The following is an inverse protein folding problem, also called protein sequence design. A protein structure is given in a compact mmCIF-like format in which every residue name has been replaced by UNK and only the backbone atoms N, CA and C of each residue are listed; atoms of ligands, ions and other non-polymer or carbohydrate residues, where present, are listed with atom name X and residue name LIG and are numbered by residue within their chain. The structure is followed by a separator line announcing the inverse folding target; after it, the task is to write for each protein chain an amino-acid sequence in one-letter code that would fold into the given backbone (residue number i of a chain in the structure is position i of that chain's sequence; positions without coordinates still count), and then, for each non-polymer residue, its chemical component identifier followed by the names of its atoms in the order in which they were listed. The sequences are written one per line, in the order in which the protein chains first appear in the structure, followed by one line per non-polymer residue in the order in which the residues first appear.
data_IF_479229088158
#
_entry.id   IF_479229088158
#
_cell.length_a   1.000
_cell.length_b   1.000
_cell.length_c   1.000
_cell.angle_alpha   90.00
_cell.angle_beta   90.00
_cell.angle_gamma   90.00
#
_symmetry.space_group_name_H-M   'P 1'
#
loop_
_entity.id
_entity.type
_entity.pdbx_description
1 polymer ?
#
# COMPACT_ATOMS: atom_id res chain seq x y z
N UNK A 1 4.58 -16.18 17.57
CA UNK A 1 4.53 -16.93 16.41
C UNK A 1 3.96 -16.46 15.32
N UNK A 2 3.80 -15.11 14.91
CA UNK A 2 4.20 -14.07 14.23
C UNK A 2 5.15 -14.02 14.00
N UNK A 3 6.65 -13.91 14.91
CA UNK A 3 7.68 -13.27 13.81
C UNK A 3 8.30 -14.73 13.28
N UNK A 4 7.86 -16.01 13.66
CA UNK A 4 8.45 -17.37 12.99
C UNK A 4 7.79 -17.60 11.60
N UNK A 5 6.05 -17.08 11.66
CA UNK A 5 5.07 -17.14 10.48
C UNK A 5 6.16 -16.45 9.56
N UNK A 6 6.30 -14.82 9.43
CA UNK A 6 6.60 -13.69 8.48
C UNK A 6 7.38 -13.83 7.57
N UNK A 7 8.85 -14.64 8.15
CA UNK A 7 9.53 -14.89 6.85
C UNK A 7 9.21 -15.90 5.79
N UNK A 8 8.44 -16.99 6.22
CA UNK A 8 7.56 -17.86 5.12
C UNK A 8 6.44 -16.79 4.37
N UNK A 9 5.69 -16.20 4.90
CA UNK A 9 4.44 -15.85 4.62
C UNK A 9 4.96 -14.46 3.40
N UNK A 10 5.46 -13.49 3.89
CA UNK A 10 5.68 -12.29 3.25
C UNK A 10 6.43 -13.16 1.43
N UNK A 11 7.43 -13.74 1.34
CA UNK A 11 7.66 -14.12 0.26
C UNK A 11 6.15 -14.39 -0.60
N UNK A 12 5.97 -15.04 -0.25
CA UNK A 12 4.17 -15.59 -0.65
C UNK A 12 3.44 -14.71 -1.13
N UNK A 13 3.10 -14.22 -0.10
CA UNK A 13 2.27 -12.48 -0.59
C UNK A 13 2.68 -11.82 -1.41
N UNK A 14 4.16 -12.00 -1.69
CA UNK A 14 4.97 -10.70 -2.31
C UNK A 14 5.04 -11.56 -3.65
N UNK A 15 5.07 -12.38 -3.96
CA UNK A 15 4.50 -13.01 -5.07
C UNK A 15 3.21 -13.01 -5.44
N UNK A 16 2.16 -13.16 -4.74
CA UNK A 16 0.64 -13.02 -5.54
C UNK A 16 0.24 -11.67 -5.41
N UNK A 17 0.87 -10.55 -5.09
CA UNK A 17 0.99 -9.21 -5.15
C UNK A 17 1.64 -8.57 -6.89
N UNK A 18 3.35 -9.34 -7.13
CA UNK A 18 4.02 -9.14 -8.12
C UNK A 18 3.66 -10.10 -9.18
N UNK A 19 2.19 -11.19 -9.19
CA UNK A 19 1.91 -11.65 -10.55
C UNK A 19 0.32 -10.80 -11.26
N UNK A 20 0.08 -9.87 -11.51
CA UNK A 20 -1.37 -9.51 -11.87
C UNK A 20 -1.96 -10.30 -13.27
N UNK A 21 -1.14 -10.50 -14.10
CA UNK A 21 -1.27 -12.02 -14.30
C UNK A 21 -2.05 -13.13 -14.17
N UNK A 22 -1.70 -13.30 -13.00
CA UNK A 22 -1.88 -15.07 -12.47
C UNK A 22 -3.35 -14.13 -11.58
N UNK A 23 -3.06 -13.58 -10.56
CA UNK A 23 -3.52 -13.64 -9.59
C UNK A 23 -4.61 -11.94 -9.58
N UNK A 24 -6.24 -12.32 -9.23
CA UNK A 24 -7.19 -10.39 -9.52
C UNK A 24 -6.14 -9.84 -8.66
N UNK A 25 -7.01 -8.23 -8.91
CA UNK A 25 -6.86 -7.32 -7.57
C UNK A 25 -7.61 -7.58 -6.34
N UNK A 26 -8.72 -7.98 -6.33
CA UNK A 26 -8.95 -8.29 -4.98
C UNK A 26 -7.75 -9.05 -3.98
N UNK A 27 -7.34 -10.30 -4.78
CA UNK A 27 -6.77 -11.18 -3.86
C UNK A 27 -5.45 -10.35 -3.51
N UNK A 28 -4.49 -9.68 -4.52
CA UNK A 28 -3.54 -8.45 -4.11
C UNK A 28 -4.08 -8.02 -3.14
N UNK A 29 -5.11 -6.98 -3.06
CA UNK A 29 -5.11 -6.12 -2.05
C UNK A 29 -5.35 -7.00 -1.03
N UNK A 30 -5.75 -7.96 -0.20
CA UNK A 30 -6.20 -8.83 0.63
C UNK A 30 -4.71 -9.20 0.66
N UNK A 31 -3.91 -9.83 0.11
CA UNK A 31 -2.45 -9.93 0.54
C UNK A 31 -1.52 -8.41 0.84
N UNK A 32 -1.97 -7.43 0.61
CA UNK A 32 -1.24 -6.35 0.98
C UNK A 32 -1.76 -5.97 2.70
N UNK A 33 -3.24 -6.12 2.42
CA UNK A 33 -4.06 -6.20 3.91
C UNK A 33 -3.01 -6.92 4.78
N UNK A 34 -2.68 -8.03 4.57
CA UNK A 34 -2.32 -9.58 5.80
C UNK A 34 -0.63 -8.65 5.77
N UNK A 35 0.00 -8.05 5.05
CA UNK A 35 1.28 -7.40 5.59
C UNK A 35 1.21 -6.59 6.27
N UNK A 36 0.09 -5.47 6.03
CA UNK A 36 -0.06 -4.28 6.51
C UNK A 36 -0.15 -5.19 8.71
N UNK A 37 -1.25 -6.05 8.54
CA UNK A 37 -1.41 -6.55 9.92
C UNK A 37 -0.41 -6.87 10.50
N UNK A 38 0.02 -7.92 9.62
CA UNK A 38 1.58 -8.45 10.25
C UNK A 38 2.54 -7.34 10.60
N UNK A 39 2.63 -6.31 9.81
CA UNK A 39 3.87 -5.00 9.92
C UNK A 39 3.68 -4.46 11.41
N UNK A 40 2.46 -4.20 11.49
CA UNK A 40 1.72 -3.21 12.68
C UNK A 40 2.47 -4.34 14.00
N UNK A 41 1.92 -5.35 13.72
CA UNK A 41 2.07 -6.18 14.84
C UNK A 41 3.40 -6.82 15.11
N UNK A 42 4.55 -6.96 13.92
CA UNK A 42 5.73 -6.63 14.18
C UNK A 42 6.07 -5.23 15.00
N UNK A 43 6.14 -3.93 14.77
CA UNK A 43 6.04 -3.17 15.27
C UNK A 43 5.97 -2.59 16.82
N UNK A 44 4.66 -3.20 17.19
CA UNK A 44 4.27 -3.24 18.45
C UNK A 44 5.45 -3.54 19.37
N UNK A 45 6.48 -5.28 18.69
CA UNK A 45 7.47 -6.02 19.88
C UNK A 45 8.38 -4.94 19.78
N UNK A 46 9.13 -5.33 21.85
CA UNK A 46 9.90 -4.48 22.23
C UNK A 46 11.06 -5.82 22.72
N UNK A 47 12.32 -5.09 23.53
CA UNK A 47 13.19 -5.70 23.52
C UNK A 47 14.04 -6.44 22.78
N UNK A 48 14.40 -7.82 23.27
CA UNK A 48 15.52 -8.50 21.76
C UNK A 48 14.58 -8.71 20.93
N UNK A 49 13.29 -9.27 20.94
CA UNK A 49 12.33 -9.19 19.87
C UNK A 49 12.18 -8.08 18.63
N UNK A 50 12.86 -7.31 19.35
CA UNK A 50 12.46 -5.64 18.55
C UNK A 50 13.61 -6.01 17.27
N UNK A 51 15.41 -6.54 17.94
CA UNK A 51 16.41 -6.56 17.22
C UNK A 51 16.02 -7.35 16.19
N UNK A 52 15.65 -9.11 16.58
CA UNK A 52 15.17 -9.88 15.19
C UNK A 52 14.24 -9.91 14.39
N UNK A 53 13.55 -8.94 14.76
CA UNK A 53 12.01 -8.56 13.87
C UNK A 53 12.71 -7.44 13.35
N UNK A 54 13.73 -6.17 13.35
CA UNK A 54 14.29 -5.10 12.66
C UNK A 54 15.32 -6.13 11.40
N UNK A 55 15.78 -7.34 12.21
CA UNK A 55 16.88 -7.44 11.21
C UNK A 55 16.01 -8.50 10.04
N UNK A 56 15.01 -9.20 10.50
CA UNK A 56 14.16 -10.03 9.55
C UNK A 56 13.29 -8.70 8.69
N UNK A 57 13.03 -7.57 9.35
CA UNK A 57 12.35 -6.62 8.21
C UNK A 57 13.35 -6.13 7.18
N UNK A 58 14.43 -6.42 7.47
CA UNK A 58 15.47 -5.09 6.80
C UNK A 58 15.43 -5.77 5.57
N UNK A 59 15.56 -7.47 5.57
CA UNK A 59 16.09 -8.10 4.72
C UNK A 59 14.96 -8.28 3.57
N UNK A 60 13.73 -8.20 3.75
CA UNK A 60 12.27 -7.89 3.05
C UNK A 60 12.10 -6.85 2.67
N UNK A 61 12.46 -5.60 3.73
CA UNK A 61 11.84 -4.55 3.10
C UNK A 61 11.86 -4.19 1.76
N UNK A 62 13.28 -4.33 1.35
CA UNK A 62 13.67 -3.88 -0.63
C UNK A 62 12.95 -4.43 -1.67
N UNK A 63 12.16 -6.01 -1.53
CA UNK A 63 11.51 -6.57 -2.40
C UNK A 63 10.29 -5.93 -2.33
N UNK A 64 9.63 -5.37 -1.17
CA UNK A 64 8.32 -5.11 -1.08
C UNK A 64 8.65 -3.20 -1.15
N UNK A 65 9.65 -2.92 -1.15
CA UNK A 65 9.91 -1.40 -1.47
C UNK A 65 9.79 -1.24 -3.19
N UNK A 66 10.26 -1.79 -3.68
CA UNK A 66 10.74 -2.02 -5.30
C UNK A 66 9.17 -2.65 -5.95
N UNK A 67 8.20 -3.50 -4.88
CA UNK A 67 6.91 -3.56 -5.38
C UNK A 67 5.95 -2.37 -5.51
N UNK A 68 5.92 -1.87 -4.46
CA UNK A 68 5.32 -1.32 -4.06
C UNK A 68 5.78 0.64 -5.09
N UNK A 69 6.93 0.08 -5.44
CA UNK A 69 7.20 1.55 -6.19
C UNK A 69 6.51 0.98 -7.84
N UNK A 70 6.76 -0.19 -8.57
CA UNK A 70 5.88 -0.29 -9.56
C UNK A 70 4.75 -0.47 -9.58
N UNK A 71 4.03 -0.41 -8.27
CA UNK A 71 2.41 0.03 -8.69
C UNK A 71 1.54 1.26 -8.58
N UNK A 72 2.76 2.21 -7.55
CA UNK A 72 2.48 3.47 -7.99
C UNK A 72 3.23 4.41 -8.92
N UNK A 73 3.67 3.95 -9.19
CA UNK A 73 4.82 4.56 -10.75
C UNK A 73 3.51 4.25 -11.80
N UNK A 74 2.75 3.45 -11.63
CA UNK A 74 1.76 3.68 -13.26
C UNK A 74 0.61 4.77 -13.15
N UNK A 75 -0.25 5.06 -14.03
CA UNK A 75 -0.63 6.58 -14.26
C UNK A 75 -2.15 6.14 -13.04
N UNK A 76 -2.76 6.71 -12.50
CA UNK A 76 -4.02 6.25 -12.05
C UNK A 76 -5.00 6.93 -12.71
N UNK A 77 -5.89 5.66 -12.93
CA UNK A 77 -6.70 5.45 -14.27
C UNK A 77 -7.77 6.24 -13.74
N UNK A 78 -8.77 7.03 -14.57
CA UNK A 78 -10.52 7.08 -14.10
C UNK A 78 -11.12 5.82 -14.01
N UNK A 79 -12.31 5.63 -13.00
CA UNK A 79 -13.46 5.29 -12.64
C UNK A 79 -12.56 3.58 -12.68
N UNK A 80 -11.91 3.11 -12.12
CA UNK A 80 -10.97 1.55 -11.81
C UNK A 80 -11.07 2.48 -10.36
N UNK A 81 -12.05 1.72 -9.54
CA UNK A 81 -12.07 1.56 -7.74
C UNK A 81 -11.32 0.42 -7.26
N UNK A 82 -10.39 -0.48 -8.10
CA UNK A 82 -9.90 -1.46 -7.72
C UNK A 82 -8.76 -1.60 -8.34
N UNK A 83 -8.07 -0.37 -8.89
CA UNK A 83 -6.79 0.22 -8.77
C UNK A 83 -6.56 1.37 -7.72
N UNK A 84 -7.78 1.90 -7.16
CA UNK A 84 -7.76 2.77 -6.14
C UNK A 84 -7.46 1.95 -5.00
N UNK A 85 -8.20 1.34 -4.59
CA UNK A 85 -8.22 0.19 -3.38
C UNK A 85 -6.90 -0.64 -2.87
N UNK A 86 -6.26 -1.10 -4.39
CA UNK A 86 -4.70 -1.38 -4.31
C UNK A 86 -3.80 -0.38 -3.76
N UNK A 87 -4.07 0.71 -4.41
CA UNK A 87 -2.83 1.88 -4.55
C UNK A 87 -3.02 1.83 -2.57
N UNK A 88 -4.36 2.49 -2.43
CA UNK A 88 -4.44 2.86 -0.98
C UNK A 88 -3.99 1.72 0.25
N UNK A 89 -4.12 0.45 -0.09
CA UNK A 89 -3.50 -0.40 0.68
C UNK A 89 -2.29 -0.76 0.56
N UNK A 90 -1.23 -0.15 -0.47
CA UNK A 90 -0.21 0.37 -0.68
C UNK A 90 0.50 1.26 0.02
N UNK A 91 -0.30 2.19 0.04
CA UNK A 91 -0.22 3.50 0.87
C UNK A 91 -0.23 2.94 2.18
N UNK A 92 -1.15 2.60 2.60
CA UNK A 92 -1.61 2.19 4.25
C UNK A 92 -0.02 1.22 4.59
N UNK A 93 0.43 -0.26 3.62
CA UNK A 93 1.77 -0.39 4.36
C UNK A 93 2.82 0.32 4.34
N UNK A 94 2.81 0.75 3.14
CA UNK A 94 4.22 2.04 3.42
C UNK A 94 3.89 2.96 4.57
N UNK A 95 2.83 3.09 5.06
CA UNK A 95 3.03 4.13 6.40
C UNK A 95 3.09 3.32 7.53
N UNK A 96 2.66 1.92 7.56
CA UNK A 96 3.35 1.16 8.77
C UNK A 96 4.68 0.83 8.70
N UNK A 97 5.39 0.85 7.63
CA UNK A 97 6.84 0.27 7.63
C UNK A 97 7.35 2.00 8.11
N UNK A 98 7.04 2.93 7.57
CA UNK A 98 7.51 4.30 8.16
C UNK A 98 7.87 4.64 9.71
N UNK A 99 6.44 3.98 10.17
CA UNK A 99 5.96 4.39 11.21
C UNK A 99 6.94 3.50 12.77
N UNK A 100 6.70 2.03 11.74
CA UNK A 100 7.52 0.72 12.81
C UNK A 100 8.96 0.97 12.61
N UNK A 101 9.60 1.03 11.45
CA UNK A 101 11.02 0.93 11.47
C UNK A 101 11.34 1.86 10.36
N UNK A 102 11.34 2.95 11.14
CA UNK A 102 11.94 4.40 10.38
C UNK A 102 12.71 4.19 9.66
N UNK A 103 14.33 3.60 10.55
CA UNK A 103 15.53 3.70 10.49
C UNK A 103 15.77 2.62 9.07
N UNK A 104 15.23 1.63 8.71
CA UNK A 104 15.04 0.96 7.19
C UNK A 104 14.28 1.49 6.48
N UNK A 105 13.37 2.17 6.76
CA UNK A 105 12.24 2.77 5.40
C UNK A 105 13.65 4.01 4.87
N UNK A 106 14.36 5.05 5.73
CA UNK A 106 15.10 5.51 5.10
C UNK A 106 15.84 5.33 3.76
N UNK A 107 16.71 4.03 3.93
CA UNK A 107 17.37 3.55 3.42
C UNK A 107 16.98 3.32 1.81
N UNK A 108 15.46 3.36 1.94
CA UNK A 108 14.75 2.90 1.05
C UNK A 108 13.87 3.53 0.06
N UNK A 109 13.72 4.60 0.79
CA UNK A 109 12.66 5.79 0.52
C UNK A 109 12.54 6.20 -0.64
N UNK A 110 13.70 6.49 -1.19
CA UNK A 110 14.52 7.33 -2.19
C UNK A 110 13.42 6.58 -3.33
N UNK A 111 13.36 4.97 -3.31
CA UNK A 111 12.80 4.51 -4.37
C UNK A 111 11.39 4.64 -4.50
N UNK A 112 11.00 4.87 -3.70
CA UNK A 112 9.31 5.96 -3.66
C UNK A 112 8.78 6.91 -3.68
N UNK A 113 9.36 7.52 -3.90
CA UNK A 113 9.66 9.13 -3.84
C UNK A 113 8.38 9.58 -5.11
N UNK A 114 9.45 9.29 -6.14
CA UNK A 114 9.51 9.47 -7.65
C UNK A 114 8.06 8.97 -7.64
N UNK A 115 7.58 7.58 -8.13
CA UNK A 115 5.96 6.85 -7.92
C UNK A 115 5.07 7.70 -7.61
N UNK A 116 5.55 7.92 -5.73
CA UNK A 116 4.16 8.11 -5.34
C UNK A 116 3.89 9.93 -5.25
N UNK A 117 4.84 10.56 -5.87
CA UNK A 117 4.71 11.97 -7.06
C UNK A 117 3.83 11.86 -8.14
N UNK A 118 4.12 10.55 -8.75
CA UNK A 118 3.35 10.56 -10.40
C UNK A 118 1.76 10.12 -9.65
N UNK A 119 1.97 9.47 -8.35
CA UNK A 119 0.14 8.82 -8.22
C UNK A 119 -0.23 10.06 -7.48
N UNK A 120 0.40 11.05 -6.75
CA UNK A 120 -0.25 12.51 -6.41
C UNK A 120 -0.79 13.29 -7.68
N UNK A 121 0.01 13.39 -8.70
CA UNK A 121 -0.10 14.24 -9.32
C UNK A 121 -1.38 13.75 -10.62
N UNK A 122 -1.29 12.62 -10.57
CA UNK A 122 -2.52 11.78 -11.48
C UNK A 122 -3.37 11.30 -10.85
N UNK A 123 -3.34 11.60 -9.65
CA UNK A 123 -4.69 11.07 -8.56
C UNK A 123 -5.40 12.64 -8.73
N UNK A 124 -4.74 13.93 -8.42
CA UNK A 124 -4.84 15.04 -8.49
C UNK A 124 -6.29 15.55 -9.63
N UNK A 125 -5.70 15.04 -10.84
CA UNK A 125 -5.97 15.12 -12.03
C UNK A 125 -7.63 14.59 -12.21
N UNK A 126 -7.71 13.29 -12.00
CA UNK A 126 -8.59 12.30 -12.35
C UNK A 126 -9.73 13.15 -11.17
N UNK A 127 -9.07 13.30 -9.56
CA UNK A 127 -10.24 14.01 -8.73
C UNK A 127 -10.71 15.51 -9.38
N UNK A 128 -10.42 16.04 -10.31
CA UNK A 128 -10.70 17.49 -10.98
C UNK A 128 -11.53 16.83 -11.57
N UNK A 129 -11.33 15.35 -12.60
CA UNK A 129 -12.02 15.40 -13.43
C UNK A 129 -13.58 14.81 -13.06
N UNK A 130 -13.38 14.20 -12.55
CA UNK A 130 -14.39 13.02 -11.35
C UNK A 130 -15.08 14.09 -10.82
N UNK A 131 -15.01 14.73 -9.97
CA UNK A 131 -15.74 15.32 -8.38
C UNK A 131 -15.92 16.74 -9.02
N UNK A 132 -15.29 17.61 -9.74
CA UNK A 132 -15.24 18.77 -10.20
C UNK A 132 -16.35 18.81 -11.56
N UNK A 133 -15.97 18.31 -12.14
CA UNK A 133 -16.04 18.64 -13.90
C UNK A 133 -17.07 17.52 -14.58
N UNK A 134 -17.24 16.42 -13.49
CA UNK A 134 -17.85 15.34 -13.65
C UNK A 134 -19.21 14.95 -13.32
N UNK A 135 -20.30 14.88 -13.54
CA UNK A 135 -21.77 14.41 -13.58
C UNK A 135 -21.87 13.11 -12.85
N UNK A 136 -21.15 12.40 -11.67
CA UNK A 136 -21.03 11.64 -11.29
C UNK A 136 -21.94 11.08 -10.32
N UNK A 137 -22.41 10.28 -9.87
CA UNK A 137 -23.69 9.93 -9.17
C UNK A 137 -22.66 9.72 -8.08
N UNK A 138 -23.31 10.03 -6.63
CA UNK A 138 -22.08 10.12 -5.57
C UNK A 138 -22.09 8.86 -4.53
N UNK A 139 -22.72 7.76 -5.27
CA UNK A 139 -23.65 6.47 -4.28
C UNK A 139 -23.25 5.22 -4.82
N UNK A 140 -22.58 4.84 -6.11
CA UNK A 140 -22.32 3.57 -6.74
C UNK A 140 -20.76 3.54 -6.68
N UNK A 141 -20.89 1.96 -5.87
CA UNK A 141 -19.49 1.18 -5.69
C UNK A 141 -18.82 1.72 -4.58
N UNK A 142 -19.18 2.89 -3.88
CA UNK A 142 -18.16 3.15 -2.64
C UNK A 142 -17.24 2.44 -1.55
N UNK A 143 -18.03 1.18 -1.34
CA UNK A 143 -17.74 -0.78 -0.65
C UNK A 143 -17.77 -1.48 -1.38
N UNK A 144 -16.85 -2.33 -1.04
CA UNK A 144 -16.31 -3.81 -1.35
C UNK A 144 -17.79 -4.68 -0.88
N UNK A 145 -17.71 -6.04 -0.90
CA UNK A 145 -18.22 -6.81 -0.26
C UNK A 145 -17.85 -7.29 1.11
N UNK A 146 -16.87 -6.76 1.35
CA UNK A 146 -16.18 -7.09 2.70
C UNK A 146 -16.30 -5.82 3.13
N UNK A 147 -17.01 -4.70 2.61
CA UNK A 147 -17.27 -3.41 3.37
C UNK A 147 -16.44 -2.49 3.46
N UNK A 148 -15.09 -2.69 2.86
CA UNK A 148 -14.01 -1.70 2.72
C UNK A 148 -14.40 -0.63 1.53
N UNK A 149 -13.77 0.43 1.89
CA UNK A 149 -13.99 1.45 1.28
C UNK A 149 -13.28 1.49 0.14
N UNK A 150 -13.63 1.46 -1.42
CA UNK A 150 -13.08 1.99 -2.20
C UNK A 150 -12.94 3.50 -3.20
N UNK A 151 -13.50 4.23 -2.42
CA UNK A 151 -13.94 5.83 -3.05
C UNK A 151 -12.78 6.40 -3.46
N UNK A 152 -12.51 7.23 -4.47
CA UNK A 152 -11.86 8.00 -5.06
C UNK A 152 -11.36 8.91 -3.87
N UNK A 153 -12.58 9.51 -3.02
CA UNK A 153 -12.05 10.31 -2.04
C UNK A 153 -10.81 9.98 -0.96
N UNK A 154 -11.23 8.66 -1.00
CA UNK A 154 -10.52 8.04 0.59
C UNK A 154 -8.82 7.94 0.37
N UNK A 155 -8.97 7.91 -1.40
CA UNK A 155 -7.83 7.20 -1.86
C UNK A 155 -7.31 9.07 -2.19
N UNK A 156 -7.33 9.75 -2.13
CA UNK A 156 -7.03 11.03 -2.57
C UNK A 156 -6.73 10.81 -0.99
N UNK A 157 -7.10 11.35 0.15
CA UNK A 157 -6.96 11.41 1.32
C UNK A 157 -5.96 10.65 1.85
N UNK A 158 -5.49 9.47 1.84
CA UNK A 158 -4.62 8.73 1.98
C UNK A 158 -3.50 9.34 1.17
N UNK A 159 -3.57 9.69 0.12
CA UNK A 159 -2.39 9.98 -0.62
C UNK A 159 -1.83 11.77 0.14
N UNK A 160 -2.38 12.34 0.39
CA UNK A 160 -2.59 13.73 1.10
C UNK A 160 -1.98 13.11 2.44
N UNK A 161 -2.26 12.49 3.36
CA UNK A 161 -2.08 11.95 4.68
C UNK A 161 -0.39 11.69 4.62
N UNK A 162 -0.58 10.77 3.33
CA UNK A 162 1.48 10.47 3.11
C UNK A 162 1.95 11.42 2.88
N UNK A 163 1.83 12.11 2.42
CA UNK A 163 2.62 13.67 2.19
C UNK A 163 3.28 14.37 3.11
N UNK A 164 2.28 14.36 4.19
CA UNK A 164 2.60 14.78 5.47
C UNK A 164 3.17 13.89 6.44
N UNK A 165 3.75 12.67 6.06
CA UNK A 165 4.28 11.93 7.04
C UNK A 165 5.93 12.14 6.66
#
# INVERSE_FOLDING_TARGET
MVPTIVPVLFPCLHTIVSLPQTYGNYLRTKALSIVYSCTSMLGTMSGAYKAETTALMAQMLKPWMDQFSVILQQPVQPEDPDDWSMRMEVLKCLNQFVQNFPSLTENEFMVIVGPFWQTFVTSLKVYVQSSIEGEENPYDGRYDSDGAERSLDSFVIQVILWWHL
#
